data_IF_992203476753
#
_entry.id   IF_992203476753
#
_cell.length_a   1.000
_cell.length_b   1.000
_cell.length_c   1.000
_cell.angle_alpha   90.00
_cell.angle_beta   90.00
_cell.angle_gamma   90.00
#
_symmetry.space_group_name_H-M   'P 1'
#
loop_
_entity.id
_entity.type
_entity.pdbx_description
1 polymer ?
#
# COMPACT_ATOMS: atom_id res chain seq x y z
N UNK A 1 12.53 -16.82 3.88
CA UNK A 1 11.16 -16.15 3.85
C UNK A 1 10.12 -16.94 4.94
N UNK A 2 9.91 -15.78 6.05
CA UNK A 2 8.84 -16.65 7.13
C UNK A 2 7.30 -16.85 6.01
N UNK A 3 6.66 -16.52 4.79
CA UNK A 3 5.79 -16.68 4.11
C UNK A 3 6.15 -16.93 2.61
N UNK A 4 5.65 -17.68 1.81
CA UNK A 4 5.89 -18.39 0.99
C UNK A 4 4.92 -17.24 -0.40
N UNK A 5 4.90 -16.77 -1.52
CA UNK A 5 3.71 -16.56 -2.37
C UNK A 5 4.49 -16.26 -3.85
N UNK A 6 3.33 -15.04 -4.31
CA UNK A 6 4.07 -14.17 -5.03
C UNK A 6 3.91 -12.66 -5.35
N UNK A 7 5.01 -12.17 -6.04
CA UNK A 7 4.54 -10.57 -5.56
C UNK A 7 3.93 -10.22 -7.47
N UNK A 8 3.11 -9.22 -7.09
CA UNK A 8 2.53 -8.35 -8.36
C UNK A 8 3.09 -7.27 -8.32
N UNK A 9 3.56 -6.29 -9.01
CA UNK A 9 3.57 -4.86 -9.11
C UNK A 9 3.01 -4.58 -10.03
N UNK A 10 1.86 -3.65 -9.31
CA UNK A 10 1.11 -2.97 -9.92
C UNK A 10 0.69 -1.48 -9.93
N UNK A 11 1.17 -1.38 -11.53
CA UNK A 11 1.23 0.40 -12.12
C UNK A 11 0.64 0.89 -13.42
N UNK A 12 1.51 1.97 -13.47
CA UNK A 12 0.59 2.43 -14.67
C UNK A 12 1.90 1.98 -15.57
N UNK A 13 1.54 2.35 -17.38
CA UNK A 13 2.44 2.47 -18.18
C UNK A 13 4.29 2.85 -18.11
N UNK A 14 3.97 4.02 -17.69
CA UNK A 14 5.20 4.87 -17.05
C UNK A 14 6.08 4.51 -16.18
N UNK A 15 5.27 3.44 -15.21
CA UNK A 15 5.88 2.44 -14.29
C UNK A 15 6.93 1.21 -14.47
N UNK A 16 7.03 1.16 -16.02
CA UNK A 16 7.72 -0.46 -16.19
C UNK A 16 8.73 -0.29 -15.79
N UNK A 17 9.74 0.93 -16.04
CA UNK A 17 10.85 0.91 -15.76
C UNK A 17 11.66 0.93 -14.23
N UNK A 18 10.28 1.53 -13.47
CA UNK A 18 10.57 1.56 -12.04
C UNK A 18 10.36 0.20 -11.33
N UNK A 19 9.48 -0.89 -11.94
CA UNK A 19 9.00 -2.25 -11.91
C UNK A 19 10.51 -3.26 -12.28
N UNK A 20 11.33 -2.88 -13.37
CA UNK A 20 11.82 -3.55 -13.87
C UNK A 20 13.32 -3.11 -12.69
N UNK A 21 13.61 -1.76 -12.45
CA UNK A 21 14.71 -1.47 -11.41
C UNK A 21 14.41 -2.42 -10.12
N UNK A 22 12.74 -2.32 -9.36
CA UNK A 22 12.39 -3.07 -8.39
C UNK A 22 13.15 -4.60 -8.28
N UNK A 23 12.53 -4.92 -9.51
CA UNK A 23 13.22 -6.41 -9.74
C UNK A 23 14.32 -7.12 -9.74
N UNK A 24 15.40 -5.87 -10.44
CA UNK A 24 16.75 -6.14 -10.48
C UNK A 24 17.50 -6.13 -9.29
N UNK A 25 16.61 -5.04 -7.95
CA UNK A 25 17.30 -5.12 -6.83
C UNK A 25 16.83 -6.53 -6.19
N UNK A 26 15.94 -7.04 -6.18
CA UNK A 26 15.43 -8.61 -5.64
C UNK A 26 16.11 -9.70 -5.78
N UNK A 27 16.76 -9.99 -3.86
CA UNK A 27 17.78 -10.82 -3.59
C UNK A 27 16.65 -12.26 -3.33
N UNK A 28 15.18 -12.35 -3.43
CA UNK A 28 14.07 -13.38 -3.37
C UNK A 28 14.17 -14.17 -4.43
N UNK A 29 14.29 -15.54 -4.10
CA UNK A 29 13.28 -16.63 -5.12
C UNK A 29 12.27 -16.24 -5.48
N UNK A 30 11.37 -15.60 -4.41
CA UNK A 30 10.27 -15.46 -4.63
C UNK A 30 9.35 -14.66 -6.42
N UNK A 31 8.94 -15.43 -6.55
CA UNK A 31 8.28 -14.89 -8.31
C UNK A 31 7.59 -13.49 -8.19
N UNK A 32 8.20 -13.05 -8.83
CA UNK A 32 7.95 -11.50 -8.93
C UNK A 32 7.53 -11.32 -10.36
N UNK A 33 5.85 -10.49 -10.67
CA UNK A 33 5.72 -10.16 -12.20
C UNK A 33 5.19 -8.65 -12.05
N UNK A 34 5.40 -7.83 -13.60
CA UNK A 34 5.41 -6.76 -13.30
C UNK A 34 3.78 -6.60 -14.53
N UNK A 35 2.83 -5.76 -13.90
CA UNK A 35 1.46 -5.83 -14.66
C UNK A 35 1.47 -4.13 -14.99
N UNK A 36 2.92 -3.46 -14.85
CA UNK A 36 2.94 -2.10 -15.55
C UNK A 36 2.06 -2.13 -16.84
N UNK A 37 1.30 -1.04 -16.89
CA UNK A 37 0.49 -0.64 -18.59
C UNK A 37 -0.33 -2.41 -18.87
N UNK A 38 -0.27 -3.37 -17.82
CA UNK A 38 -1.06 -4.42 -18.48
C UNK A 38 -2.46 -4.71 -18.36
N UNK A 39 -3.52 -3.97 -19.33
CA UNK A 39 -4.63 -4.28 -19.02
C UNK A 39 -5.37 -2.68 -18.49
N UNK A 40 -6.55 -2.52 -18.40
CA UNK A 40 -7.44 -1.51 -17.48
C UNK A 40 -7.28 -1.33 -16.13
N UNK A 41 -8.10 -0.24 -15.58
CA UNK A 41 -8.24 -0.05 -13.83
C UNK A 41 -9.07 -1.39 -13.89
N UNK A 42 -10.32 -1.83 -14.48
CA UNK A 42 -11.07 -2.92 -14.12
C UNK A 42 -10.20 -4.22 -14.15
N UNK A 43 -9.29 -4.50 -14.90
CA UNK A 43 -8.14 -5.62 -14.73
C UNK A 43 -7.48 -5.45 -13.29
N UNK A 44 -6.83 -4.08 -13.10
CA UNK A 44 -5.97 -4.15 -11.74
C UNK A 44 -7.36 -4.47 -10.47
N UNK A 45 -8.71 -3.91 -10.82
CA UNK A 45 -9.61 -4.20 -10.18
C UNK A 45 -9.72 -5.92 -9.41
N UNK A 46 -10.00 -6.85 -10.81
CA UNK A 46 -10.00 -8.04 -10.57
C UNK A 46 -8.94 -8.63 -9.91
N UNK A 47 -7.91 -8.33 -10.78
CA UNK A 47 -6.07 -8.81 -9.66
C UNK A 47 -6.71 -8.00 -8.32
N UNK A 48 -6.68 -7.18 -7.62
CA UNK A 48 -6.55 -6.99 -6.26
C UNK A 48 -7.73 -7.47 -5.53
N UNK A 49 -8.94 -7.66 -6.04
CA UNK A 49 -9.94 -9.32 -5.35
C UNK A 49 -9.23 -10.41 -5.07
N UNK A 50 -7.75 -10.84 -6.01
CA UNK A 50 -7.66 -11.85 -5.76
C UNK A 50 -6.44 -12.32 -5.19
N UNK A 51 -5.91 -11.11 -4.00
CA UNK A 51 -4.74 -10.94 -3.68
C UNK A 51 -4.53 -11.04 -2.23
N UNK A 52 -4.23 -11.57 -1.29
CA UNK A 52 -4.05 -11.75 0.14
C UNK A 52 -3.43 -10.52 0.10
N UNK A 53 -2.94 -9.59 0.27
CA UNK A 53 -3.14 -8.95 0.39
C UNK A 53 -2.16 -7.64 -0.61
N UNK A 54 -2.58 -5.88 -0.16
CA UNK A 54 -1.89 -4.98 -1.11
C UNK A 54 -1.30 -4.34 -0.07
N UNK A 55 -0.28 -3.36 -0.59
CA UNK A 55 0.80 -2.43 0.09
C UNK A 55 1.31 -1.60 -1.13
N UNK A 56 0.56 -0.08 -0.58
CA UNK A 56 1.23 0.52 -2.07
C UNK A 56 1.23 2.42 -1.06
N UNK A 57 1.68 3.04 -1.64
CA UNK A 57 1.87 4.42 -1.34
C UNK A 57 0.00 4.94 -1.27
N UNK A 58 -0.03 6.63 -1.01
CA UNK A 58 -0.96 7.06 -0.59
C UNK A 58 -1.44 7.70 -2.34
N UNK A 59 -1.51 6.43 -3.26
CA UNK A 59 -2.04 6.93 -4.31
C UNK A 59 -3.78 6.01 -4.89
N UNK A 60 -4.29 6.42 -5.75
CA UNK A 60 -5.52 5.61 -6.26
C UNK A 60 -6.07 4.18 -6.30
N UNK A 61 -4.52 3.53 -6.26
CA UNK A 61 -4.41 1.84 -5.99
C UNK A 61 -5.19 1.62 -4.27
N UNK A 62 -4.72 2.69 -3.57
CA UNK A 62 -4.91 2.01 -1.97
C UNK A 62 -6.26 2.40 -2.32
N UNK A 63 -6.97 2.97 -2.25
CA UNK A 63 -8.45 3.69 -2.27
C UNK A 63 -9.45 1.85 -3.34
N UNK A 64 -8.44 2.00 -4.39
CA UNK A 64 -9.18 0.92 -5.22
C UNK A 64 -8.99 -0.86 -4.70
N UNK A 65 -7.69 -0.50 -3.86
CA UNK A 65 -7.71 -2.06 -2.94
C UNK A 65 -8.92 -2.16 -1.76
N UNK A 66 -9.24 -1.24 -1.44
CA UNK A 66 -10.16 -1.29 0.11
C UNK A 66 -11.52 -1.29 -0.79
N UNK A 67 -11.59 -0.56 -1.79
CA UNK A 67 -13.31 -1.44 -2.33
C UNK A 67 -13.05 -2.39 -3.05
N UNK A 68 -12.37 -3.18 -3.35
CA UNK A 68 -11.78 -4.41 -3.68
C UNK A 68 -12.10 -5.79 -2.65
N UNK A 69 -12.47 -4.57 -1.35
CA UNK A 69 -12.26 -5.50 -0.22
C UNK A 69 -10.90 -6.25 0.16
N UNK A 70 -9.74 -6.00 -0.31
CA UNK A 70 -8.28 -6.16 -0.47
C UNK A 70 -7.76 -5.58 1.33
N UNK A 71 -7.71 -6.66 2.10
CA UNK A 71 -6.51 -6.24 3.16
C UNK A 71 -5.61 -5.44 2.59
N UNK A 72 -5.18 -4.38 2.71
CA UNK A 72 -4.42 -2.80 2.48
C UNK A 72 -3.27 -2.54 3.67
N UNK A 73 -1.93 -2.20 3.06
CA UNK A 73 -1.32 -1.22 3.96
C UNK A 73 -0.39 -0.64 3.10
N UNK A 74 -1.57 0.82 4.06
CA UNK A 74 -1.17 2.27 3.08
C UNK A 74 -0.13 2.90 3.65
N UNK A 75 0.75 3.70 2.94
CA UNK A 75 2.09 3.93 3.26
C UNK A 75 1.79 5.68 3.27
N UNK A 76 1.55 6.34 4.10
CA UNK A 76 1.39 7.71 3.88
C UNK A 76 2.65 8.99 4.54
N UNK A 77 3.28 9.83 3.32
CA UNK A 77 4.40 10.54 3.94
C UNK A 77 3.36 12.10 4.14
N UNK A 78 3.02 13.06 3.14
CA UNK A 78 2.97 14.21 3.16
C UNK A 78 1.93 14.53 3.07
N UNK A 79 1.12 13.81 2.29
CA UNK A 79 -0.52 14.17 2.68
C UNK A 79 -1.10 13.86 3.21
N UNK A 80 -2.50 14.18 3.72
CA UNK A 80 -3.11 14.60 4.96
C UNK A 80 -3.85 12.84 5.00
N UNK A 81 -3.29 12.08 5.91
CA UNK A 81 -4.38 10.02 5.80
C UNK A 81 -5.47 10.22 6.62
N UNK A 82 -5.83 11.66 7.25
CA UNK A 82 -7.38 11.97 7.54
C UNK A 82 -8.35 12.37 6.81
N UNK A 83 -8.02 12.90 5.78
CA UNK A 83 -8.78 13.79 4.65
C UNK A 83 -8.66 12.46 3.47
N UNK A 84 -7.29 11.53 3.42
CA UNK A 84 -7.41 11.06 2.41
C UNK A 84 -7.15 9.32 2.79
N UNK A 85 -7.15 8.83 3.99
CA UNK A 85 -7.10 7.71 4.71
C UNK A 85 -7.83 6.56 3.84
N UNK A 86 -7.29 5.22 3.98
CA UNK A 86 -8.40 4.19 2.99
C UNK A 86 -9.31 4.10 4.39
N UNK A 87 -10.35 4.77 4.73
CA UNK A 87 -11.59 4.61 5.75
C UNK A 87 -12.82 4.19 5.37
N UNK A 88 -13.45 2.84 5.30
CA UNK A 88 -14.42 2.62 4.40
C UNK A 88 -15.46 2.44 6.03
N UNK A 89 -15.37 3.38 6.94
CA UNK A 89 -16.14 3.06 7.90
C UNK A 89 -15.84 1.64 9.08
N UNK A 90 -16.63 1.49 10.08
CA UNK A 90 -16.23 0.90 11.28
C UNK A 90 -15.56 -0.70 11.39
N UNK A 91 -14.90 -1.07 10.07
CA UNK A 91 -14.19 -2.07 10.17
C UNK A 91 -12.52 -1.30 9.76
N UNK A 92 -12.54 -0.71 9.60
CA UNK A 92 -11.58 0.27 8.83
C UNK A 92 -9.64 -0.51 9.54
N UNK A 93 -9.83 -0.51 10.92
CA UNK A 93 -8.16 -1.40 11.57
C UNK A 93 -8.46 -2.64 11.10
N UNK A 94 -9.05 -3.39 10.57
CA UNK A 94 -9.27 -4.75 10.14
C UNK A 94 -8.82 -4.87 8.58
N UNK A 95 -9.48 -4.07 7.90
CA UNK A 95 -9.42 -4.14 6.53
C UNK A 95 -7.74 -3.34 5.90
N UNK A 96 -7.78 -2.16 6.55
CA UNK A 96 -6.94 -1.19 5.81
C UNK A 96 -5.66 -0.64 6.94
N UNK A 97 -4.62 -0.07 7.04
CA UNK A 97 -3.73 0.00 7.83
C UNK A 97 -2.80 1.19 7.17
N UNK A 98 -3.16 2.35 7.61
CA UNK A 98 -1.77 3.37 7.55
C UNK A 98 -0.88 3.80 8.72
N UNK A 99 0.17 3.44 7.30
CA UNK A 99 2.12 3.22 7.79
C UNK A 99 2.30 4.87 7.61
N UNK A 100 2.64 5.02 8.90
CA UNK A 100 2.78 6.88 8.98
C UNK A 100 3.92 7.34 10.20
N UNK A 101 5.00 8.26 9.96
CA UNK A 101 5.77 8.59 11.09
C UNK A 101 5.45 9.55 12.07
N UNK A 102 4.41 10.04 11.54
CA UNK A 102 4.02 11.14 13.06
C UNK A 102 4.50 12.40 13.04
N UNK A 103 5.42 13.04 12.29
CA UNK A 103 6.18 14.13 12.63
C UNK A 103 5.72 15.44 12.76
N UNK A 104 5.94 16.15 13.57
CA UNK A 104 5.26 17.63 13.61
C UNK A 104 4.95 17.73 12.62
N UNK A 105 5.83 18.16 11.75
CA UNK A 105 5.37 19.24 10.06
C UNK A 105 4.42 18.05 9.37
N UNK A 106 3.75 16.99 9.71
CA UNK A 106 2.91 16.27 8.87
C UNK A 106 1.70 16.50 9.56
N UNK A 107 0.33 16.63 8.21
CA UNK A 107 0.64 16.83 6.92
C UNK A 107 1.07 17.65 6.32
N UNK A 108 2.76 18.06 5.32
CA UNK A 108 3.30 19.05 4.99
C UNK A 108 2.12 19.56 4.02
N UNK A 109 1.34 18.74 3.47
CA UNK A 109 0.37 19.76 1.92
C UNK A 109 -0.73 20.43 2.82
N UNK A 110 -1.05 20.63 4.07
CA UNK A 110 -2.09 21.41 4.71
C UNK A 110 -1.58 21.27 5.83
N UNK A 111 -1.80 22.77 6.46
CA UNK A 111 -1.32 23.47 7.97
C UNK A 111 -2.52 23.94 8.66
N UNK A 112 -3.34 23.41 9.48
CA UNK A 112 -4.99 23.99 9.53
C UNK A 112 -5.60 23.82 8.68
N UNK A 113 -6.47 25.17 8.22
CA UNK A 113 -7.13 25.27 6.99
C UNK A 113 -6.46 25.69 5.71
N UNK A 114 -5.39 25.61 5.96
CA UNK A 114 -4.22 26.76 4.98
C UNK A 114 -3.85 25.71 3.82
N UNK A 115 -3.05 25.95 3.27
CA UNK A 115 -2.44 25.19 2.27
C UNK A 115 -1.00 25.35 2.64
N UNK A 116 -0.22 24.28 2.63
CA UNK A 116 1.14 24.27 3.37
C UNK A 116 2.11 23.73 2.43
N UNK A 117 2.98 22.86 1.97
CA UNK A 117 3.91 22.80 1.35
C UNK A 117 3.34 21.54 0.27
N UNK A 118 2.80 21.60 -0.81
CA UNK A 118 2.18 20.61 -1.45
C UNK A 118 3.21 19.46 -2.17
N UNK A 119 4.12 19.79 -2.25
CA UNK A 119 5.48 19.45 -2.55
C UNK A 119 6.16 18.49 -1.29
N UNK A 120 5.83 19.05 -0.56
CA UNK A 120 6.91 18.51 0.58
C UNK A 120 8.00 18.97 0.86
N UNK A 121 8.63 18.76 2.17
CA UNK A 121 10.03 19.00 2.11
C UNK A 121 10.96 18.17 0.95
N UNK A 122 11.42 18.68 0.72
CA UNK A 122 13.12 18.57 -0.20
C UNK A 122 13.85 17.02 0.26
N UNK A 123 13.98 16.86 1.54
CA UNK A 123 14.58 15.75 1.91
C UNK A 123 13.45 14.17 2.36
N UNK A 124 12.52 14.67 2.05
CA UNK A 124 11.03 13.67 2.66
C UNK A 124 11.53 12.90 3.42
N UNK A 125 11.57 13.62 5.06
CA UNK A 125 12.10 12.69 5.94
C UNK A 125 11.48 11.89 6.35
N UNK A 126 9.84 12.21 6.32
CA UNK A 126 9.13 11.06 6.31
C UNK A 126 8.79 10.02 6.02
N UNK A 127 9.60 9.67 4.37
CA UNK A 127 9.48 8.57 4.06
C UNK A 127 10.41 8.21 4.61
N UNK A 128 11.88 8.72 4.48
CA UNK A 128 13.00 8.00 4.25
C UNK A 128 13.41 7.70 5.60
N UNK A 129 13.16 8.26 6.73
CA UNK A 129 13.14 7.75 8.16
C UNK A 129 12.19 6.40 8.83
N UNK A 130 10.55 6.37 7.63
CA UNK A 130 10.30 5.65 7.78
C UNK A 130 10.49 3.87 7.88
N UNK A 131 11.62 3.77 7.54
CA UNK A 131 12.01 2.25 6.90
C UNK A 131 11.08 1.46 6.55
N UNK A 132 11.55 -0.34 6.73
CA UNK A 132 10.59 -0.96 6.33
C UNK A 132 10.06 -2.19 7.29
N UNK A 133 10.52 -1.74 8.43
CA UNK A 133 9.77 -2.48 10.00
C UNK A 133 8.31 -2.04 9.98
N UNK A 134 7.93 -1.11 10.22
CA UNK A 134 6.80 -0.71 10.08
C UNK A 134 5.60 -1.55 9.28
N UNK A 135 5.90 -1.44 8.16
CA UNK A 135 5.26 -1.71 7.07
C UNK A 135 5.50 -3.51 6.75
N UNK A 136 6.49 -3.91 6.82
CA UNK A 136 6.15 -5.63 7.45
C UNK A 136 5.62 -6.28 8.49
N UNK A 137 5.49 -5.40 9.70
CA UNK A 137 4.59 -5.07 10.45
C UNK A 137 3.39 -5.33 10.28
N UNK A 138 2.94 -4.20 9.35
CA UNK A 138 1.56 -4.54 9.25
C UNK A 138 1.18 -5.51 8.45
N UNK A 139 2.21 -5.27 7.41
CA UNK A 139 1.81 -6.49 6.52
C UNK A 139 1.17 -7.97 7.08
N UNK A 140 2.11 -8.58 7.29
CA UNK A 140 2.23 -9.27 8.38
C UNK A 140 1.21 -9.80 8.78
N UNK A 141 0.46 -9.01 10.11
CA UNK A 141 -0.97 -8.44 10.58
C UNK A 141 -1.79 -9.16 10.03
N UNK A 142 -1.85 -8.41 8.62
CA UNK A 142 -3.12 -8.33 8.29
C UNK A 142 -3.15 -10.07 7.33
N UNK A 143 -2.01 -10.04 6.66
CA UNK A 143 -1.92 -12.14 6.26
C UNK A 143 -1.90 -12.85 7.33
N UNK A 144 -1.88 -12.55 8.36
CA UNK A 144 -2.41 -13.73 9.43
C UNK A 144 -4.03 -13.76 9.54
N UNK A 145 -4.61 -12.60 9.64
CA UNK A 145 -6.14 -12.29 9.58
C UNK A 145 -6.79 -13.10 8.67
N UNK A 146 -6.11 -12.69 6.59
CA UNK A 146 -6.79 -13.55 5.95
C UNK A 146 -6.82 -14.97 6.10
N UNK A 147 -5.71 -15.86 6.52
CA UNK A 147 -5.58 -17.02 6.75
C UNK A 147 -6.54 -17.27 7.90
N UNK A 148 -7.20 -16.99 8.80
CA UNK A 148 -7.99 -17.31 9.47
C UNK A 148 -9.62 -17.68 9.34
N UNK A 149 -9.41 -16.18 8.65
CA UNK A 149 -10.77 -16.10 8.00
C UNK A 149 -11.14 -17.37 7.22
N UNK A 150 -10.10 -17.85 5.73
CA UNK A 150 -10.47 -18.73 4.87
C UNK A 150 -10.33 -20.23 5.17
N UNK A 151 -10.22 -20.30 6.90
CA UNK A 151 -10.34 -21.55 7.38
C UNK A 151 -11.49 -21.78 8.17
N UNK A 152 -12.32 -20.50 8.06
CA UNK A 152 -13.58 -21.01 8.63
C UNK A 152 -14.94 -20.77 7.41
N UNK A 153 -14.51 -20.80 6.20
CA UNK A 153 -15.69 -21.01 5.29
C UNK A 153 -15.42 -21.93 4.42
N UNK A 154 -14.44 -23.08 5.18
CA UNK A 154 -14.03 -24.04 4.27
C UNK A 154 -15.68 -25.29 4.77
N UNK A 155 -16.46 -25.64 3.84
CA UNK A 155 -17.50 -26.68 4.39
C UNK A 155 -17.15 -28.44 5.09
#
# INVERSE_FOLDING_TARGET
SDVGGQLLLLGGPEEAELHQHIMSMMHSEMPVRSMAGKGSIKVTAALLEQVDLFVGNDSALVHLAVAADTPTVAIFGLTNSQAWGPFPDAKADQQAVVVRLNLPCMPCFYRGHDLGTPEGCATRDCLALLGVDPVATAARRLLKHTKSEIKSHQP
#
